data_IF_168123041373
#
_entry.id   IF_168123041373
#
_cell.length_a   1.000
_cell.length_b   1.000
_cell.length_c   1.000
_cell.angle_alpha   90.00
_cell.angle_beta   90.00
_cell.angle_gamma   90.00
#
_symmetry.space_group_name_H-M   'P 1'
#
loop_
_entity.id
_entity.type
_entity.pdbx_description
1 polymer ?
#
# COMPACT_ATOMS: atom_id res chain seq x y z
N UNK A 1 -16.60 4.91 -6.30
CA UNK A 1 -17.81 5.30 -6.58
C UNK A 1 -18.09 5.56 -7.59
N UNK A 2 -17.01 5.83 -8.48
CA UNK A 2 -17.99 6.60 -10.15
C UNK A 2 -17.42 5.38 -10.90
N UNK A 3 -16.78 4.53 -10.69
CA UNK A 3 -16.80 3.38 -11.39
C UNK A 3 -18.15 2.93 -11.71
N UNK A 4 -17.85 2.28 -13.26
CA UNK A 4 -19.20 2.13 -13.79
C UNK A 4 -20.07 0.68 -13.07
N UNK A 5 -18.99 0.01 -12.63
CA UNK A 5 -19.72 -0.74 -11.97
C UNK A 5 -20.70 -0.34 -10.32
N UNK A 6 -20.04 0.24 -9.64
CA UNK A 6 -21.14 1.35 -8.81
C UNK A 6 -22.23 1.92 -9.19
N UNK A 7 -22.13 2.29 -10.44
CA UNK A 7 -23.22 3.10 -11.05
C UNK A 7 -24.46 2.54 -11.76
N UNK A 8 -24.03 0.97 -12.05
CA UNK A 8 -25.16 0.19 -12.38
C UNK A 8 -25.85 -0.58 -11.01
N UNK A 9 -25.17 -0.40 -9.78
CA UNK A 9 -25.53 -0.52 -8.60
C UNK A 9 -26.48 0.38 -7.77
N UNK A 10 -25.99 1.40 -7.82
CA UNK A 10 -26.62 2.50 -7.62
C UNK A 10 -28.24 2.68 -8.31
N UNK A 11 -28.08 2.47 -9.75
CA UNK A 11 -29.21 2.20 -10.85
C UNK A 11 -30.41 1.52 -10.51
N UNK A 12 -29.47 0.08 -10.33
CA UNK A 12 -30.30 -0.89 -9.90
C UNK A 12 -31.60 -1.03 -8.40
N UNK A 13 -30.72 -0.56 -7.36
CA UNK A 13 -31.69 -0.32 -5.82
C UNK A 13 -32.39 0.97 -5.61
N UNK A 14 -31.76 1.77 -6.12
CA UNK A 14 -32.70 3.35 -6.10
C UNK A 14 -32.84 3.91 -4.76
N UNK A 15 -31.46 3.63 -3.73
CA UNK A 15 -31.98 4.35 -2.24
C UNK A 15 -32.30 5.07 -1.95
N UNK A 16 -33.10 5.57 -0.78
CA UNK A 16 -33.23 7.06 -0.39
C UNK A 16 -32.09 7.91 -0.17
N UNK A 17 -30.88 6.75 0.27
CA UNK A 17 -30.03 7.90 0.99
C UNK A 17 -28.98 6.72 0.59
N UNK A 18 -27.54 7.35 0.29
CA UNK A 18 -26.33 6.73 -0.35
C UNK A 18 -25.18 7.30 0.62
N UNK A 19 -25.04 6.62 1.45
CA UNK A 19 -23.64 7.46 2.61
C UNK A 19 -22.11 6.45 1.38
N UNK A 20 -21.20 6.99 1.48
CA UNK A 20 -19.93 6.69 1.19
C UNK A 20 -18.80 7.21 1.77
N UNK A 21 -18.02 5.95 2.67
CA UNK A 21 -16.48 6.42 2.97
C UNK A 21 -15.32 6.20 2.26
N UNK A 22 -14.63 6.93 2.15
CA UNK A 22 -13.58 6.76 1.91
C UNK A 22 -12.30 7.50 2.60
N UNK A 23 -10.96 6.98 2.73
CA UNK A 23 -9.85 7.89 2.91
C UNK A 23 -9.11 9.07 1.82
N UNK A 24 -9.72 8.76 0.84
CA UNK A 24 -9.23 9.79 -0.46
C UNK A 24 -10.26 10.10 -1.22
N UNK A 25 -11.12 11.25 -0.57
CA UNK A 25 -11.95 12.22 -1.38
C UNK A 25 -11.49 12.78 -2.67
N UNK A 26 -10.18 12.98 -2.96
CA UNK A 26 -9.87 13.60 -4.01
C UNK A 26 -8.81 12.46 -4.93
N UNK A 27 -9.79 12.08 -5.91
CA UNK A 27 -8.84 10.58 -6.78
C UNK A 27 -8.32 11.46 -7.86
N UNK A 28 -6.97 10.71 -7.98
CA UNK A 28 -6.02 11.12 -8.70
C UNK A 28 -6.71 11.20 -10.57
N UNK A 29 -7.39 9.77 -10.62
CA UNK A 29 -8.43 9.93 -12.07
C UNK A 29 -8.92 10.43 -12.50
N UNK A 30 -8.78 11.67 -11.64
CA UNK A 30 -9.95 13.15 -12.10
C UNK A 30 -11.38 12.78 -12.20
N UNK A 31 -11.75 11.61 -11.85
CA UNK A 31 -13.30 11.39 -11.81
C UNK A 31 -13.98 11.92 -10.29
N UNK A 32 -14.72 13.03 -10.38
CA UNK A 32 -15.17 13.65 -9.44
C UNK A 32 -16.57 12.80 -8.40
N UNK A 33 -16.26 12.64 -7.39
CA UNK A 33 -17.17 12.33 -6.67
C UNK A 33 -18.76 13.08 -6.10
N UNK A 34 -18.65 14.34 -6.84
CA UNK A 34 -19.73 15.04 -6.96
C UNK A 34 -20.53 14.55 -8.00
N UNK A 35 -19.92 13.45 -8.47
CA UNK A 35 -21.47 12.86 -9.89
C UNK A 35 -22.06 12.12 -8.93
N UNK A 36 -22.02 11.68 -7.98
CA UNK A 36 -22.60 10.42 -7.28
C UNK A 36 -23.08 10.78 -6.03
N UNK A 37 -22.07 11.92 -5.29
CA UNK A 37 -22.63 12.28 -4.06
C UNK A 37 -22.75 13.88 -4.25
N UNK A 38 -24.14 14.03 -3.29
CA UNK A 38 -23.97 15.62 -3.17
C UNK A 38 -23.22 16.72 -2.51
N UNK A 39 -23.04 15.66 -1.30
CA UNK A 39 -22.02 16.77 -0.80
C UNK A 39 -20.78 15.45 0.40
N UNK A 40 -20.01 16.60 0.72
CA UNK A 40 -19.34 15.78 2.28
C UNK A 40 -19.46 16.43 3.17
N UNK A 41 -20.01 15.23 4.07
CA UNK A 41 -21.16 15.65 5.62
C UNK A 41 -20.25 15.44 6.56
N UNK A 42 -18.67 14.81 6.13
CA UNK A 42 -17.43 14.85 7.06
C UNK A 42 -16.08 14.75 6.45
N UNK A 43 -15.38 15.24 7.37
CA UNK A 43 -13.81 15.19 6.64
C UNK A 43 -13.29 15.24 7.97
N UNK A 44 -12.04 14.25 7.99
CA UNK A 44 -11.07 14.75 9.17
C UNK A 44 -9.60 14.16 7.40
N UNK A 45 -8.52 14.91 7.66
CA UNK A 45 -7.55 14.94 7.43
C UNK A 45 -6.63 13.69 8.16
N UNK A 46 -5.30 12.87 7.98
CA UNK A 46 -4.45 12.94 8.59
C UNK A 46 -3.50 13.41 9.70
N UNK A 47 -3.47 14.83 9.75
CA UNK A 47 -3.23 15.83 10.47
C UNK A 47 -3.58 15.84 12.07
N UNK A 48 -4.81 16.18 11.46
CA UNK A 48 -6.13 15.92 12.53
C UNK A 48 -5.84 14.50 13.15
N UNK A 49 -6.21 13.18 12.43
CA UNK A 49 -5.52 12.07 13.45
C UNK A 49 -4.93 11.61 14.13
N UNK A 50 -3.56 12.32 13.85
CA UNK A 50 -2.31 12.36 14.40
C UNK A 50 -2.48 13.19 15.88
N UNK A 51 -2.89 14.60 15.89
CA UNK A 51 -3.24 15.45 16.74
C UNK A 51 -4.35 14.85 18.04
N UNK A 52 -4.96 13.90 17.39
CA UNK A 52 -5.94 13.44 18.08
C UNK A 52 -6.19 11.56 18.95
N UNK A 53 -5.03 11.23 18.40
CA UNK A 53 -4.46 10.31 19.00
C UNK A 53 -5.08 8.84 18.19
N UNK A 54 -6.10 9.41 17.06
CA UNK A 54 -6.24 8.24 16.29
C UNK A 54 -5.17 7.33 15.52
N UNK A 55 -4.04 7.90 15.35
CA UNK A 55 -3.15 7.67 14.40
C UNK A 55 -1.61 8.12 14.96
N UNK A 56 -0.80 7.13 14.37
CA UNK A 56 0.68 7.29 14.77
C UNK A 56 1.17 8.52 14.48
N UNK A 57 2.50 9.15 14.74
CA UNK A 57 3.58 10.06 13.97
C UNK A 57 4.03 9.63 13.07
N UNK A 58 4.13 9.99 11.84
CA UNK A 58 4.86 9.40 10.93
C UNK A 58 6.49 10.60 10.67
N UNK A 59 7.12 9.38 10.22
CA UNK A 59 8.98 9.84 10.18
C UNK A 59 9.12 9.31 8.90
N UNK A 60 8.66 10.14 7.75
CA UNK A 60 9.03 9.98 6.65
C UNK A 60 10.62 10.28 6.11
N UNK A 61 11.75 9.53 5.42
CA UNK A 61 12.78 9.25 5.06
C UNK A 61 12.90 8.61 3.59
N UNK A 62 13.94 9.61 3.08
CA UNK A 62 13.93 9.21 1.32
C UNK A 62 15.37 8.50 1.50
N UNK A 63 15.20 7.20 0.93
CA UNK A 63 16.60 6.89 0.91
C UNK A 63 16.62 6.87 -0.97
N UNK A 64 17.75 6.67 -1.66
CA UNK A 64 18.94 6.51 -2.90
C UNK A 64 19.20 5.07 -3.02
N UNK A 65 17.76 4.50 -3.87
CA UNK A 65 18.25 3.21 -3.91
C UNK A 65 18.76 3.31 -5.23
N UNK A 66 19.11 3.85 -6.11
CA UNK A 66 19.74 3.90 -7.11
C UNK A 66 19.20 3.41 -8.15
N UNK A 67 17.92 3.65 -8.37
CA UNK A 67 16.89 3.21 -9.74
C UNK A 67 16.96 4.25 -10.50
N UNK A 68 16.20 4.02 -11.75
CA UNK A 68 16.00 5.30 -12.24
C UNK A 68 14.78 5.24 -13.27
N UNK A 69 13.37 5.88 -13.13
CA UNK A 69 12.31 6.01 -13.56
C UNK A 69 11.79 6.91 -14.96
N UNK A 70 13.09 7.43 -15.32
CA UNK A 70 13.08 8.53 -16.67
C UNK A 70 12.58 7.52 -17.79
N UNK A 71 13.16 6.66 -17.89
CA UNK A 71 12.45 5.60 -19.13
C UNK A 71 11.41 5.09 -18.68
N UNK A 72 11.02 4.55 -17.91
CA UNK A 72 9.54 4.25 -17.46
C UNK A 72 8.24 5.09 -17.79
N UNK A 73 7.24 4.43 -18.70
CA UNK A 73 6.08 4.61 -19.19
C UNK A 73 5.27 4.80 -18.26
N UNK A 74 4.34 5.85 -18.61
CA UNK A 74 3.08 5.81 -17.66
C UNK A 74 2.06 5.06 -18.52
N UNK A 75 1.28 4.25 -17.83
CA UNK A 75 -0.11 3.63 -18.39
C UNK A 75 -1.00 3.52 -17.48
N UNK A 76 -2.21 4.21 -18.00
CA UNK A 76 -3.45 4.63 -16.94
C UNK A 76 -3.17 5.31 -15.68
N UNK A 77 -2.25 5.72 -16.07
CA UNK A 77 -2.19 6.56 -14.54
C UNK A 77 -1.16 5.97 -13.60
N UNK A 78 -1.03 4.77 -13.65
CA UNK A 78 0.63 4.23 -13.30
C UNK A 78 1.79 3.93 -14.17
N UNK A 79 2.57 3.86 -13.48
CA UNK A 79 4.14 2.91 -13.97
C UNK A 79 3.67 1.18 -15.14
N UNK A 80 4.01 1.41 -16.03
CA UNK A 80 3.97 0.06 -16.81
C UNK A 80 4.63 -1.13 -16.33
N UNK A 81 4.14 -1.97 -15.61
CA UNK A 81 4.28 -3.07 -14.65
C UNK A 81 5.91 -3.86 -15.00
N UNK A 82 6.13 -4.13 -16.39
CA UNK A 82 7.35 -4.39 -16.46
C UNK A 82 8.41 -4.06 -16.75
N UNK A 83 8.17 -2.34 -16.83
CA UNK A 83 9.23 -1.48 -16.97
C UNK A 83 9.54 -0.97 -15.57
N UNK A 84 8.81 -1.01 -14.71
CA UNK A 84 9.52 -0.35 -13.65
C UNK A 84 9.81 -1.81 -12.74
N UNK A 85 9.42 -3.15 -13.29
CA UNK A 85 10.46 -4.57 -12.49
C UNK A 85 11.94 -4.09 -13.36
N UNK A 86 12.31 -3.91 -14.46
CA UNK A 86 13.38 -3.72 -15.13
C UNK A 86 13.95 -2.42 -14.38
N UNK A 87 13.38 -1.38 -13.91
CA UNK A 87 14.14 -0.29 -13.34
C UNK A 87 14.43 -0.45 -11.87
N UNK A 88 13.83 -1.40 -11.07
CA UNK A 88 14.43 -1.56 -9.99
C UNK A 88 15.15 -3.01 -9.73
N UNK A 89 15.35 -2.84 -10.67
CA UNK A 89 16.36 -4.65 -10.54
C UNK A 89 17.89 -4.60 -10.01
N UNK A 90 17.96 -5.06 -8.98
CA UNK A 90 19.76 -4.57 -8.74
C UNK A 90 19.36 -4.06 -7.57
N UNK A 91 18.22 -3.46 -7.34
CA UNK A 91 18.15 -2.34 -6.00
C UNK A 91 17.44 -3.34 -4.59
N UNK A 92 17.58 -4.34 -4.84
CA UNK A 92 17.56 -5.67 -3.30
C UNK A 92 18.26 -5.55 -1.84
N UNK A 93 19.82 -5.40 -3.00
CA UNK A 93 21.06 -4.64 -1.79
C UNK A 93 20.60 -3.82 -1.10
N UNK A 94 20.35 -2.78 -1.76
CA UNK A 94 20.13 -1.38 -0.64
C UNK A 94 19.27 -1.21 -0.02
N UNK A 95 18.21 -1.70 -0.90
CA UNK A 95 17.10 -2.19 0.44
C UNK A 95 16.76 -2.53 1.43
N UNK A 96 17.87 -3.63 1.57
CA UNK A 96 18.06 -4.73 2.72
C UNK A 96 18.89 -3.82 3.38
N UNK A 97 19.92 -3.19 2.87
CA UNK A 97 20.45 -2.34 3.86
C UNK A 97 19.80 -1.09 4.60
N UNK A 98 19.00 -0.48 3.28
CA UNK A 98 18.19 0.47 4.36
C UNK A 98 17.52 0.17 4.98
N UNK A 99 16.59 -1.52 5.24
CA UNK A 99 16.08 -1.83 6.48
C UNK A 99 16.71 -1.87 7.57
N UNK A 100 18.26 -2.76 7.47
CA UNK A 100 19.35 -3.08 8.35
C UNK A 100 19.23 -1.40 9.36
N UNK A 101 19.74 -0.76 8.33
CA UNK A 101 19.95 0.80 9.11
C UNK A 101 18.75 1.66 9.65
N UNK A 102 17.47 1.29 9.03
CA UNK A 102 16.33 2.22 9.48
C UNK A 102 15.68 2.12 9.99
N UNK A 103 15.20 0.78 9.59
CA UNK A 103 13.89 -0.05 10.00
C UNK A 103 14.15 -0.50 11.85
N UNK A 104 12.86 0.11 12.46
CA UNK A 104 12.35 -0.13 13.63
C UNK A 104 11.39 -0.99 14.05
N UNK A 105 11.48 -2.39 14.00
CA UNK A 105 10.31 -3.05 14.72
C UNK A 105 9.50 -4.04 13.12
N UNK A 106 8.83 -4.21 13.75
CA UNK A 106 7.89 -4.82 12.50
C UNK A 106 7.97 -4.17 10.98
N UNK A 107 8.22 -4.40 10.16
CA UNK A 107 8.67 -3.82 9.00
C UNK A 107 7.87 -4.89 7.79
N UNK A 108 7.14 -3.77 6.92
CA UNK A 108 6.31 -4.12 5.62
C UNK A 108 6.82 -3.59 4.07
N UNK A 109 7.29 -4.11 3.57
CA UNK A 109 8.23 -3.79 2.49
C UNK A 109 7.41 -3.65 1.27
N UNK A 110 7.00 -2.63 0.77
CA UNK A 110 6.09 -3.14 -0.89
C UNK A 110 7.11 -3.10 -2.33
N UNK A 111 7.21 -4.08 -2.59
CA UNK A 111 7.60 -4.64 -3.87
C UNK A 111 7.05 -4.16 -5.41
N UNK A 112 7.92 -3.67 -6.29
CA UNK A 112 6.90 -3.32 -7.90
C UNK A 112 6.40 -4.78 -8.16
N UNK A 113 7.29 -5.75 -7.52
CA UNK A 113 6.83 -7.20 -8.69
C UNK A 113 6.69 -8.72 -7.48
N UNK A 114 6.58 -9.40 -8.18
CA UNK A 114 6.55 -10.74 -7.03
C UNK A 114 8.20 -11.50 -6.94
N UNK A 115 8.86 -11.19 -8.46
CA UNK A 115 10.39 -11.53 -8.27
C UNK A 115 11.09 -10.57 -7.33
N UNK A 116 10.72 -9.53 -7.75
CA UNK A 116 11.33 -8.03 -6.76
C UNK A 116 11.67 -8.47 -5.26
N UNK A 117 9.64 -9.17 -5.16
CA UNK A 117 9.95 -9.01 -3.38
C UNK A 117 10.38 -10.49 -2.62
N UNK A 118 10.76 -11.32 -3.61
CA UNK A 118 11.90 -12.57 -3.34
C UNK A 118 13.36 -12.34 -3.29
N UNK A 119 13.63 -11.51 -4.33
CA UNK A 119 15.05 -11.02 -4.31
C UNK A 119 15.40 -10.17 -2.57
N UNK A 120 14.72 -9.04 -2.37
CA UNK A 120 14.75 -8.33 -1.20
C UNK A 120 14.80 -9.05 -0.08
N UNK A 121 13.71 -10.37 -0.31
CA UNK A 121 13.37 -10.98 1.60
C UNK A 121 14.19 -12.37 1.53
N UNK A 122 15.31 -12.47 0.51
CA UNK A 122 16.20 -13.47 0.71
C UNK A 122 17.54 -12.60 1.15
N UNK A 123 17.58 -11.19 1.14
CA UNK A 123 18.63 -10.66 1.67
C UNK A 123 18.62 -10.14 3.52
N UNK A 124 17.27 -10.77 3.80
CA UNK A 124 16.62 -9.57 5.32
C UNK A 124 16.28 -10.97 5.99
N UNK A 125 16.90 -11.62 6.69
CA UNK A 125 17.00 -12.74 8.19
C UNK A 125 15.13 -12.97 8.31
N UNK A 126 14.66 -13.79 8.18
CA UNK A 126 13.52 -14.13 8.63
C UNK A 126 12.34 -13.27 7.88
N UNK A 127 12.44 -12.46 6.82
CA UNK A 127 11.89 -11.97 6.06
C UNK A 127 10.64 -13.22 5.32
N UNK A 128 9.25 -12.87 5.21
CA UNK A 128 8.37 -13.86 4.85
C UNK A 128 7.66 -12.57 3.48
N UNK A 129 7.62 -13.17 2.20
CA UNK A 129 7.00 -12.83 1.10
C UNK A 129 5.73 -13.74 1.25
N UNK A 130 4.96 -12.35 0.88
CA UNK A 130 3.58 -12.18 0.46
C UNK A 130 3.38 -11.36 -0.71
N UNK A 131 2.26 -12.74 -1.44
CA UNK A 131 1.51 -11.85 -2.88
C UNK A 131 0.30 -12.77 -3.18
N UNK A 132 -0.19 -12.49 -4.16
CA UNK A 132 -1.78 -12.89 -4.50
C UNK A 132 -1.97 -14.24 -4.39
N UNK A 133 -0.95 -15.59 -5.03
CA UNK A 133 -1.02 -16.65 -5.03
C UNK A 133 -1.28 -17.05 -3.15
N UNK A 134 -0.38 -16.36 -2.38
CA UNK A 134 -0.17 -17.02 -1.21
C UNK A 134 -1.31 -17.34 -0.11
N UNK A 135 -1.86 -19.02 0.00
CA UNK A 135 -2.92 -19.38 0.63
C UNK A 135 -2.96 -19.31 2.38
N UNK A 136 -1.65 -19.31 3.05
CA UNK A 136 -1.50 -18.69 4.35
C UNK A 136 -1.96 -17.57 4.97
N UNK A 137 -2.70 -16.35 4.37
CA UNK A 137 -1.82 -14.72 4.82
C UNK A 137 -2.39 -15.15 6.67
N UNK A 138 -3.50 -14.93 6.60
CA UNK A 138 -3.99 -14.95 8.25
C UNK A 138 -3.24 -15.48 9.18
N UNK A 139 -1.78 -16.99 8.99
CA UNK A 139 -1.28 -17.29 9.92
C UNK A 139 -0.18 -16.31 9.69
N UNK A 140 0.49 -16.31 8.48
CA UNK A 140 1.58 -15.43 8.39
C UNK A 140 1.45 -13.51 9.35
N UNK A 141 0.07 -13.54 9.38
CA UNK A 141 -0.20 -11.66 9.83
C UNK A 141 -0.02 -12.19 11.21
N UNK A 142 -0.52 -13.44 11.62
CA UNK A 142 -0.30 -13.85 12.91
C UNK A 142 0.74 -14.09 13.35
N UNK A 143 1.52 -14.77 12.77
CA UNK A 143 2.88 -14.83 13.35
C UNK A 143 3.98 -13.51 13.27
N UNK A 144 3.41 -12.42 12.08
CA UNK A 144 3.91 -11.42 12.43
C UNK A 144 3.15 -10.65 13.63
N UNK A 145 2.33 -10.57 13.85
CA UNK A 145 1.88 -9.61 14.70
C UNK A 145 2.38 -10.50 16.53
N UNK A 146 2.93 -11.72 16.44
CA UNK A 146 2.97 -12.37 17.40
C UNK A 146 4.32 -11.68 17.60
N UNK A 147 5.34 -11.23 16.54
CA UNK A 147 6.82 -10.63 16.43
C UNK A 147 7.29 -12.17 15.86
N UNK A 148 7.25 -13.05 15.13
CA UNK A 148 7.82 -14.34 15.29
C UNK A 148 8.35 -14.12 13.75
N UNK A 149 7.45 -13.14 12.87
CA UNK A 149 8.30 -12.33 11.15
C UNK A 149 8.45 -11.24 11.75
N UNK A 150 10.19 -11.16 11.56
CA UNK A 150 10.49 -9.51 11.27
C UNK A 150 10.21 -8.36 10.55
N UNK A 151 9.60 -8.93 8.99
CA UNK A 151 9.75 -8.47 7.72
C UNK A 151 8.80 -9.31 6.95
N UNK A 152 7.65 -8.44 6.35
CA UNK A 152 6.86 -9.05 5.66
C UNK A 152 7.20 -7.97 4.24
N UNK A 153 7.55 -8.94 2.98
CA UNK A 153 7.61 -8.34 1.60
C UNK A 153 6.71 -8.75 0.96
N UNK A 154 5.16 -7.90 0.68
CA UNK A 154 4.71 -8.32 -0.15
C UNK A 154 4.47 -7.56 -1.51
N UNK A 155 3.78 -7.65 -2.56
CA UNK A 155 4.05 -7.69 -4.02
C UNK A 155 2.14 -7.65 -3.96
N UNK A 156 1.32 -6.07 -4.29
CA UNK A 156 0.09 -5.70 -4.44
C UNK A 156 -0.76 -6.75 -3.32
N UNK A 157 0.05 -6.61 -2.17
CA UNK A 157 -1.11 -7.39 -1.07
C UNK A 157 -2.31 -6.52 0.38
N UNK A 158 -1.15 -5.68 0.53
CA UNK A 158 -1.81 -4.90 1.53
C UNK A 158 -1.93 -3.33 1.08
N UNK A 159 -1.97 -3.20 0.06
CA UNK A 159 -2.26 -1.87 -0.19
C UNK A 159 -3.58 -0.94 -0.06
N UNK A 160 -4.42 -1.48 0.79
CA UNK A 160 -6.11 -1.31 0.76
C UNK A 160 -6.85 -2.40 1.94
N UNK A 161 -6.98 -1.86 3.10
CA UNK A 161 -8.26 -2.54 4.15
C UNK A 161 -7.58 -3.63 4.41
N UNK A 162 -6.15 -3.58 4.84
CA UNK A 162 -5.36 -4.21 6.30
C UNK A 162 -4.70 -2.82 7.17
N UNK A 163 -5.57 -4.14 8.28
CA UNK A 163 -5.28 -3.23 9.69
C UNK A 163 -3.96 -3.92 10.17
N UNK A 164 -2.90 -3.64 10.66
CA UNK A 164 -1.76 -4.64 11.10
C UNK A 164 -1.33 -3.78 12.41
N UNK A 165 -1.67 -3.54 13.66
CA UNK A 165 -1.19 -2.17 14.43
C UNK A 165 0.07 -2.67 14.85
N UNK A 166 0.61 -3.54 15.03
CA UNK A 166 1.75 -3.76 15.14
C UNK A 166 3.50 -3.56 14.03
N UNK A 167 2.71 -3.02 12.58
CA UNK A 167 3.59 -2.16 11.55
C UNK A 167 4.32 -0.92 12.52
N UNK A 168 5.95 -1.01 12.35
CA UNK A 168 6.33 0.33 12.78
C UNK A 168 7.02 0.77 11.72
N UNK A 169 7.59 0.15 10.72
CA UNK A 169 8.51 0.75 9.63
C UNK A 169 7.78 0.26 8.37
N UNK A 170 7.25 1.01 7.28
CA UNK A 170 6.97 1.03 6.13
C UNK A 170 8.24 1.50 4.77
#
# INVERSE_FOLDING_TARGET
AAANTYRKIFDHFTPDKLIGFTATPNRGDKVRLDTVFSKIIFQRDLRWGIEHGYLCDIFCRRVNIGYDLSHVRTQRGDYAPGELEEAMEGTADAIAQAYRELATGATLIFAVSVHHAEEIAKRIPGAVVVTGETKDRAAIIKAFTAGEIPCIVNCMVFTEGTDIPRVETV
#
